data_IF_100103627027
#
_entry.id   IF_100103627027
#
_cell.length_a   1.000
_cell.length_b   1.000
_cell.length_c   1.000
_cell.angle_alpha   90.00
_cell.angle_beta   90.00
_cell.angle_gamma   90.00
#
_symmetry.space_group_name_H-M   'P 1'
#
loop_
_entity.id
_entity.type
_entity.pdbx_description
1 polymer ?
#
# COMPACT_ATOMS: atom_id res chain seq x y z
N UNK A 1 21.21 2.33 -0.33
CA UNK A 1 20.61 1.62 0.86
C UNK A 1 21.49 1.08 2.45
N UNK A 2 21.76 2.76 3.09
CA UNK A 2 22.85 2.73 3.63
C UNK A 2 22.57 1.70 4.72
N UNK A 3 24.06 1.54 5.45
CA UNK A 3 24.38 0.26 6.48
C UNK A 3 23.26 0.69 7.85
N UNK A 4 23.34 2.19 8.15
CA UNK A 4 22.80 2.30 9.81
C UNK A 4 21.13 2.16 9.73
N UNK A 5 20.49 1.95 8.12
CA UNK A 5 18.92 1.57 8.40
C UNK A 5 18.99 0.85 8.31
N UNK A 6 19.55 -0.80 8.09
CA UNK A 6 19.54 -2.11 8.27
C UNK A 6 19.99 -2.02 10.20
N UNK A 7 20.73 -1.62 10.45
CA UNK A 7 20.57 -1.67 12.20
C UNK A 7 20.06 -0.95 12.67
N UNK A 8 19.40 -0.28 12.60
CA UNK A 8 18.11 0.32 13.28
C UNK A 8 17.01 -0.64 13.19
N UNK A 9 16.78 -0.91 12.14
CA UNK A 9 15.78 -2.30 11.43
C UNK A 9 16.14 -3.73 12.50
N UNK A 10 17.67 -4.23 12.85
CA UNK A 10 17.68 -5.09 13.51
C UNK A 10 17.38 -5.07 15.27
N UNK A 11 18.15 -3.76 15.62
CA UNK A 11 17.73 -3.15 17.09
C UNK A 11 16.29 -3.41 17.30
N UNK A 12 15.59 -2.56 16.32
CA UNK A 12 13.94 -2.26 16.57
C UNK A 12 13.48 -3.88 16.80
N UNK A 13 13.76 -4.81 16.15
CA UNK A 13 13.28 -6.45 15.95
C UNK A 13 13.88 -6.83 17.18
N UNK A 14 14.88 -6.44 17.86
CA UNK A 14 15.72 -7.67 18.90
C UNK A 14 14.83 -6.95 20.55
N UNK A 15 15.02 -5.63 20.48
CA UNK A 15 13.99 -5.25 21.52
C UNK A 15 12.22 -5.51 21.99
N UNK A 16 11.94 -5.92 20.48
CA UNK A 16 11.06 -6.15 20.44
C UNK A 16 10.67 -7.86 21.08
N UNK A 17 12.06 -8.24 20.62
CA UNK A 17 11.62 -9.82 20.88
C UNK A 17 12.24 -9.66 22.70
N UNK A 18 12.86 -9.13 22.98
CA UNK A 18 13.22 -9.29 24.78
C UNK A 18 12.17 -8.46 25.58
N UNK A 19 11.58 -7.31 25.01
CA UNK A 19 10.19 -7.18 25.68
C UNK A 19 9.35 -8.41 26.22
N UNK A 20 8.85 -8.88 24.52
CA UNK A 20 8.03 -10.05 24.72
C UNK A 20 8.23 -11.55 26.03
N UNK A 21 9.98 -11.40 25.98
CA UNK A 21 10.44 -12.65 26.05
C UNK A 21 10.66 -12.17 28.11
N UNK A 22 10.73 -11.02 28.28
CA UNK A 22 10.40 -10.34 30.02
C UNK A 22 8.96 -10.11 30.38
N UNK A 23 8.17 -9.88 29.22
CA UNK A 23 6.79 -10.00 29.61
C UNK A 23 6.13 -11.42 29.98
N UNK A 24 6.34 -12.47 29.23
CA UNK A 24 6.57 -13.58 29.15
C UNK A 24 6.80 -13.91 31.06
N UNK A 25 7.97 -13.81 31.56
CA UNK A 25 8.52 -14.20 32.36
C UNK A 25 7.56 -13.66 33.46
N UNK A 26 7.94 -12.66 33.96
CA UNK A 26 6.72 -11.69 34.26
C UNK A 26 5.47 -11.76 34.67
N UNK A 27 4.65 -12.54 33.54
CA UNK A 27 3.10 -13.44 33.24
C UNK A 27 2.99 -15.00 34.52
N UNK A 28 4.87 -15.67 34.12
CA UNK A 28 4.86 -16.58 34.79
C UNK A 28 4.98 -16.37 35.87
N UNK A 29 5.64 -15.74 36.70
CA UNK A 29 6.06 -15.54 38.13
C UNK A 29 4.57 -14.86 38.79
N UNK A 30 3.73 -14.27 38.17
CA UNK A 30 2.60 -13.85 38.87
C UNK A 30 1.79 -14.45 38.65
N UNK A 31 1.30 -15.49 37.83
CA UNK A 31 0.56 -16.64 37.91
C UNK A 31 0.72 -18.00 39.57
N UNK A 32 2.34 -17.86 39.56
CA UNK A 32 2.54 -18.98 40.16
C UNK A 32 2.12 -18.40 41.73
N UNK A 33 2.52 -16.92 42.07
CA UNK A 33 2.69 -16.26 43.36
C UNK A 33 1.01 -15.99 44.06
N UNK A 34 -0.17 -15.64 42.76
CA UNK A 34 -1.32 -15.74 43.63
C UNK A 34 -2.41 -16.58 42.40
N UNK A 35 -2.78 -17.90 43.19
CA UNK A 35 -3.65 -18.86 42.86
C UNK A 35 -5.12 -18.14 41.74
N UNK A 36 -4.32 -17.55 40.59
CA UNK A 36 -5.36 -16.97 39.68
C UNK A 36 -5.28 -17.94 38.58
N UNK A 37 -6.53 -17.53 38.41
CA UNK A 37 -7.27 -18.84 37.20
C UNK A 37 -6.12 -18.17 35.26
N UNK A 38 -5.41 -19.12 35.19
CA UNK A 38 -4.39 -18.52 34.02
C UNK A 38 -5.09 -18.43 33.11
N UNK A 39 -6.35 -18.44 33.09
CA UNK A 39 -7.23 -18.13 31.50
C UNK A 39 -7.28 -16.68 31.88
N UNK A 40 -7.62 -16.47 32.57
CA UNK A 40 -7.97 -14.87 33.28
C UNK A 40 -7.19 -13.83 32.71
N UNK A 41 -5.92 -14.54 32.96
CA UNK A 41 -4.43 -13.53 32.36
C UNK A 41 -4.43 -13.65 30.77
N UNK A 42 -4.73 -15.03 30.48
CA UNK A 42 -4.35 -14.92 28.96
C UNK A 42 -4.98 -14.42 28.26
N UNK A 43 -6.14 -13.52 28.52
CA UNK A 43 -6.89 -13.07 27.79
C UNK A 43 -6.68 -11.63 27.43
N UNK A 44 -5.35 -11.31 28.63
CA UNK A 44 -4.87 -9.69 28.59
C UNK A 44 -3.76 -9.38 27.51
N UNK A 45 -3.20 -10.88 26.88
CA UNK A 45 -2.15 -11.11 26.09
C UNK A 45 -2.84 -10.86 24.59
N UNK A 46 -3.84 -10.72 24.44
CA UNK A 46 -4.44 -10.85 22.99
C UNK A 46 -5.29 -9.08 22.48
N UNK A 47 -4.30 -8.35 22.76
CA UNK A 47 -3.93 -6.86 22.54
C UNK A 47 -3.85 -6.82 20.65
N UNK A 48 -4.49 -6.41 20.69
CA UNK A 48 -3.80 -6.47 19.15
C UNK A 48 -2.36 -6.19 18.32
N UNK A 49 -1.84 -7.46 17.44
CA UNK A 49 -1.23 -7.26 16.50
C UNK A 49 -1.42 -5.86 15.90
N UNK A 50 -0.71 -4.84 16.09
CA UNK A 50 -0.61 -3.78 15.02
C UNK A 50 0.26 -4.27 13.83
N UNK A 51 -0.29 -5.09 12.91
CA UNK A 51 -0.41 -5.50 11.63
C UNK A 51 0.22 -3.80 11.28
N UNK A 52 1.28 -3.69 10.99
CA UNK A 52 1.75 -2.16 10.40
C UNK A 52 1.56 -2.71 8.63
N UNK A 53 0.38 -1.85 8.05
CA UNK A 53 0.28 -2.15 6.89
C UNK A 53 1.70 -1.93 6.67
N UNK A 54 2.32 -3.11 5.59
CA UNK A 54 3.65 -3.17 5.21
C UNK A 54 3.92 -1.94 4.29
N UNK A 55 5.20 -2.08 4.00
CA UNK A 55 5.66 -0.43 3.55
C UNK A 55 5.01 -0.95 1.95
N UNK A 56 4.62 0.47 1.30
CA UNK A 56 4.27 0.27 0.01
C UNK A 56 5.21 -0.13 -0.89
N UNK A 57 4.98 -0.72 -2.30
CA UNK A 57 5.95 -1.64 -3.17
C UNK A 57 5.89 -1.25 -4.28
N UNK A 58 6.22 -1.28 -5.28
CA UNK A 58 6.12 -0.89 -6.65
C UNK A 58 4.97 -2.02 -7.31
N UNK A 59 5.43 -3.10 -6.92
CA UNK A 59 4.04 -4.38 -7.37
C UNK A 59 2.99 -4.40 -6.71
N UNK A 60 2.53 -3.74 -5.36
CA UNK A 60 1.71 -2.90 -5.18
C UNK A 60 1.10 -1.71 -5.49
N UNK A 61 2.01 -0.89 -5.93
CA UNK A 61 1.44 0.52 -6.74
C UNK A 61 0.78 -0.33 -8.33
N UNK A 62 1.37 -1.22 -8.91
CA UNK A 62 1.01 -2.37 -9.94
C UNK A 62 -0.56 -2.59 -9.53
N UNK A 63 -0.69 -3.59 -8.81
CA UNK A 63 -1.57 -4.84 -8.75
C UNK A 63 -2.77 -4.29 -7.34
N UNK A 64 -2.29 -3.42 -6.27
CA UNK A 64 -3.12 -2.96 -5.62
C UNK A 64 -3.85 -1.57 -5.15
N UNK A 65 -3.08 -0.52 -6.08
CA UNK A 65 -3.52 1.00 -5.82
C UNK A 65 -4.67 0.74 -6.92
N UNK A 66 -5.30 1.69 -5.76
CA UNK A 66 -6.79 2.09 -6.46
C UNK A 66 -6.70 3.35 -6.83
N UNK A 67 -6.65 3.67 -8.58
CA UNK A 67 -6.41 4.46 -8.96
C UNK A 67 -7.82 5.56 -9.21
N UNK A 68 -9.11 4.68 -9.14
CA UNK A 68 -10.67 5.80 -8.25
C UNK A 68 -9.97 6.75 -7.55
N UNK A 69 -9.06 6.84 -6.72
CA UNK A 69 -8.85 7.87 -5.40
C UNK A 69 -7.97 8.90 -5.79
N UNK A 70 -7.32 9.25 -7.17
CA UNK A 70 -6.48 10.15 -7.81
C UNK A 70 -6.98 10.81 -8.63
N UNK A 71 -6.72 12.16 -9.22
CA UNK A 71 -6.47 13.15 -10.32
C UNK A 71 -6.12 11.85 -11.50
N UNK A 72 -6.22 11.56 -12.57
CA UNK A 72 -5.68 11.35 -13.72
C UNK A 72 -6.64 11.54 -14.74
N UNK A 73 -5.80 11.26 -16.10
CA UNK A 73 -6.29 11.06 -17.64
C UNK A 73 -7.33 9.92 -17.49
N UNK A 74 -7.61 9.09 -16.51
CA UNK A 74 -8.34 8.00 -16.63
C UNK A 74 -9.56 8.38 -16.12
N UNK A 75 -9.53 9.04 -15.01
CA UNK A 75 -10.60 9.81 -14.03
C UNK A 75 -12.21 9.49 -15.06
N UNK A 76 -12.21 9.99 -16.27
CA UNK A 76 -13.27 9.63 -16.93
C UNK A 76 -13.43 8.13 -17.62
N UNK A 77 -12.32 7.20 -17.83
CA UNK A 77 -12.75 5.92 -18.53
C UNK A 77 -12.99 4.91 -16.97
N UNK A 78 -12.48 5.89 -15.99
CA UNK A 78 -13.10 4.86 -15.00
C UNK A 78 -14.24 4.75 -14.62
N UNK A 79 -15.14 6.10 -14.99
CA UNK A 79 -16.49 5.84 -14.84
C UNK A 79 -17.54 5.30 -15.33
N UNK A 80 -16.96 4.23 -16.45
CA UNK A 80 -17.72 3.59 -17.27
C UNK A 80 -17.14 1.56 -17.08
N UNK A 81 -15.99 1.97 -16.10
CA UNK A 81 -15.05 0.70 -16.26
C UNK A 81 -14.68 -0.27 -15.17
N UNK A 82 -15.15 -1.60 -14.58
CA UNK A 82 -14.92 -2.19 -13.73
C UNK A 82 -13.64 -1.73 -13.21
N UNK A 83 -12.58 -2.42 -13.13
CA UNK A 83 -11.01 -2.02 -13.01
C UNK A 83 -10.62 -0.58 -12.08
N UNK A 84 -9.88 -1.09 -11.35
CA UNK A 84 -9.90 0.04 -10.20
C UNK A 84 -8.28 0.38 -10.43
N UNK A 85 -7.10 -1.13 -10.57
CA UNK A 85 -5.84 -1.09 -10.61
C UNK A 85 -4.88 -1.07 -11.66
N UNK A 86 -3.88 -0.18 -11.71
CA UNK A 86 -3.46 -0.34 -12.87
C UNK A 86 -3.18 -1.75 -14.12
N UNK A 87 -2.86 -2.52 -13.14
CA UNK A 87 -2.90 -3.83 -13.81
C UNK A 87 -3.90 -3.91 -15.27
N UNK A 88 -5.40 -3.68 -14.68
CA UNK A 88 -6.53 -3.76 -15.67
C UNK A 88 -6.68 -3.43 -16.64
N UNK A 89 -5.83 -1.89 -16.64
CA UNK A 89 -5.96 -0.90 -17.70
C UNK A 89 -4.50 -0.68 -18.47
N UNK A 90 -3.32 -1.26 -17.84
CA UNK A 90 -1.61 -1.29 -18.58
C UNK A 90 -1.49 -3.15 -18.42
N UNK A 91 -1.09 -4.01 -19.45
CA UNK A 91 -0.98 -4.94 -19.36
C UNK A 91 0.39 -5.21 -18.83
N UNK A 92 1.18 -6.18 -18.62
CA UNK A 92 2.59 -6.54 -17.56
C UNK A 92 3.54 -5.46 -18.50
N UNK A 93 3.44 -6.41 -20.35
CA UNK A 93 4.77 -5.55 -21.33
C UNK A 93 4.44 -4.00 -21.20
N UNK A 94 3.54 -3.07 -20.93
CA UNK A 94 3.46 -1.65 -20.72
C UNK A 94 3.85 -1.57 -19.37
N UNK A 95 4.16 -2.44 -18.62
CA UNK A 95 4.77 -1.76 -17.23
C UNK A 95 6.12 -2.06 -17.11
N UNK A 96 7.05 -0.99 -16.90
CA UNK A 96 8.51 -0.89 -16.73
C UNK A 96 8.76 -0.60 -14.94
N UNK A 97 9.08 -1.24 -14.57
CA UNK A 97 9.50 -1.67 -13.31
C UNK A 97 10.96 -0.95 -12.84
N UNK A 98 11.43 0.02 -13.17
CA UNK A 98 12.81 0.22 -12.98
C UNK A 98 13.89 0.64 -12.29
N UNK A 99 14.78 0.36 -11.61
CA UNK A 99 15.45 -0.34 -10.50
C UNK A 99 15.74 1.56 -9.85
N UNK A 100 15.59 1.14 -8.37
CA UNK A 100 15.44 1.96 -7.39
C UNK A 100 13.38 2.23 -7.01
N UNK A 101 12.58 2.85 -7.48
CA UNK A 101 11.72 3.26 -6.61
C UNK A 101 10.69 4.43 -7.88
N UNK A 102 10.86 3.24 -8.97
CA UNK A 102 10.32 4.42 -10.20
C UNK A 102 9.37 2.99 -11.19
N UNK A 103 7.77 3.22 -11.35
CA UNK A 103 7.46 2.07 -12.10
C UNK A 103 6.78 3.54 -13.02
N UNK A 104 6.89 3.26 -14.51
CA UNK A 104 6.26 3.89 -15.83
C UNK A 104 5.07 2.35 -16.46
N UNK A 105 4.06 3.19 -16.41
CA UNK A 105 3.12 2.53 -17.40
C UNK A 105 2.57 3.82 -18.87
N UNK A 106 2.83 2.48 -19.83
CA UNK A 106 2.50 3.48 -20.62
C UNK A 106 1.33 2.35 -21.83
N UNK A 107 -0.07 3.05 -22.03
CA UNK A 107 -0.73 2.88 -22.80
C UNK A 107 -1.22 3.64 -24.24
N UNK A 108 -0.73 3.37 -25.21
CA UNK A 108 -0.62 4.40 -26.63
C UNK A 108 0.28 5.63 -26.03
N UNK A 109 -0.14 6.83 -26.15
CA UNK A 109 -0.03 8.21 -25.73
C UNK A 109 0.07 8.34 -24.41
N UNK A 110 -0.59 7.21 -23.43
CA UNK A 110 -0.92 8.43 -21.99
C UNK A 110 0.10 7.34 -21.59
N UNK A 111 1.05 8.31 -20.37
CA UNK A 111 2.10 8.02 -19.77
C UNK A 111 2.04 8.50 -18.29
N UNK A 112 1.83 6.88 -17.16
CA UNK A 112 2.54 7.66 -16.25
C UNK A 112 3.52 7.16 -15.41
N UNK A 113 3.95 7.37 -14.25
CA UNK A 113 5.07 7.49 -13.80
C UNK A 113 4.67 7.51 -12.33
N UNK A 114 5.06 6.44 -11.37
CA UNK A 114 5.00 6.69 -9.99
C UNK A 114 6.49 6.63 -9.56
N UNK A 115 6.81 7.96 -8.63
CA UNK A 115 8.12 7.78 -7.92
C UNK A 115 7.59 7.49 -6.71
N UNK A 116 7.85 6.59 -5.79
CA UNK A 116 7.75 5.93 -4.48
C UNK A 116 8.57 7.10 -3.58
N UNK A 117 8.13 7.54 -2.57
CA UNK A 117 9.37 8.42 -1.46
C UNK A 117 8.64 7.75 0.07
N UNK A 118 9.32 7.80 0.82
CA UNK A 118 9.13 7.38 2.22
C UNK A 118 7.66 7.81 2.81
N UNK A 119 7.49 6.86 3.78
CA UNK A 119 5.72 6.88 4.43
C UNK A 119 4.92 6.80 3.78
N UNK A 120 5.05 6.31 2.51
CA UNK A 120 4.13 5.62 1.48
C UNK A 120 3.19 6.68 0.71
N UNK A 121 4.37 8.00 0.60
CA UNK A 121 3.96 8.85 -0.71
C UNK A 121 4.67 8.35 -2.31
N UNK A 122 3.50 8.86 -2.77
CA UNK A 122 4.11 8.76 -4.28
C UNK A 122 4.01 10.01 -4.59
N UNK A 123 4.89 10.26 -5.85
CA UNK A 123 4.88 11.36 -7.21
C UNK A 123 4.20 10.75 -8.03
N UNK A 124 2.64 11.27 -8.89
CA UNK A 124 2.32 10.71 -10.10
C UNK A 124 2.49 11.73 -10.89
N UNK A 125 3.23 11.34 -12.28
CA UNK A 125 3.34 12.08 -13.36
C UNK A 125 2.51 11.62 -14.35
N UNK A 126 1.48 11.96 -14.72
CA UNK A 126 0.80 11.51 -15.64
C UNK A 126 0.45 12.56 -16.68
N UNK A 127 0.79 12.04 -17.87
CA UNK A 127 0.83 12.68 -19.72
C UNK A 127 -0.09 12.29 -20.65
N UNK A 128 -0.50 12.78 -21.91
CA UNK A 128 -0.64 12.41 -22.90
C UNK A 128 -0.04 13.01 -23.68
N UNK A 129 0.71 12.07 -24.61
CA UNK A 129 2.44 12.97 -25.11
C UNK A 129 1.74 13.34 -26.55
N UNK A 130 0.27 13.16 -27.51
CA UNK A 130 -0.27 14.00 -28.28
C UNK A 130 -0.77 14.84 -27.86
N UNK A 131 -0.98 15.49 -26.42
CA UNK A 131 -2.02 16.62 -26.35
C UNK A 131 -1.16 17.46 -25.06
N UNK A 132 -1.92 17.98 -24.47
CA UNK A 132 -1.31 19.07 -23.97
C UNK A 132 -1.34 18.56 -22.12
N UNK A 133 -2.42 17.55 -21.67
CA UNK A 133 -2.57 16.91 -20.48
C UNK A 133 -1.44 16.46 -19.99
N UNK A 134 -0.53 17.24 -19.03
CA UNK A 134 0.41 16.80 -17.92
C UNK A 134 0.39 17.36 -17.27
N UNK A 135 0.41 16.20 -15.76
CA UNK A 135 0.59 16.82 -14.12
C UNK A 135 1.31 16.13 -13.42
N UNK A 136 1.69 16.50 -12.27
CA UNK A 136 2.42 16.10 -11.40
C UNK A 136 1.76 16.45 -9.73
N UNK A 137 1.13 15.44 -9.42
CA UNK A 137 0.55 15.39 -8.22
C UNK A 137 1.22 14.49 -7.15
N UNK A 138 1.29 15.06 -5.84
CA UNK A 138 1.98 14.04 -4.70
C UNK A 138 0.53 13.31 -3.96
N UNK A 139 0.79 12.65 -3.52
CA UNK A 139 -0.34 11.33 -2.89
C UNK A 139 0.61 10.78 -1.68
N UNK A 140 -0.41 11.16 -0.70
CA UNK A 140 -0.27 10.03 0.60
C UNK A 140 -0.79 8.93 0.28
N UNK A 141 -0.55 7.90 0.81
CA UNK A 141 -1.22 6.42 0.44
C UNK A 141 -1.70 5.76 1.64
N UNK A 142 -2.34 5.71 2.48
CA UNK A 142 -3.19 4.31 3.15
C UNK A 142 -3.15 3.20 3.05
N UNK A 143 -3.58 1.97 3.53
CA UNK A 143 -3.81 0.82 2.90
C UNK A 143 -5.31 0.55 3.41
N UNK A 144 -6.23 0.47 2.84
CA UNK A 144 -7.58 -0.24 3.05
C UNK A 144 -7.37 -1.67 3.27
N UNK A 145 -7.80 -1.77 4.83
CA UNK A 145 -7.84 -3.55 5.10
C UNK A 145 -9.04 -4.15 4.84
N UNK A 146 -10.44 -3.15 4.64
CA UNK A 146 -11.75 -3.53 4.51
C UNK A 146 -11.42 -4.39 2.61
N UNK A 147 -11.22 -3.54 1.82
CA UNK A 147 -10.99 -3.76 0.44
C UNK A 147 -9.31 -4.52 0.24
N UNK A 148 -8.44 -4.41 0.98
CA UNK A 148 -7.38 -5.16 0.55
C UNK A 148 -6.05 -4.10 -0.45
N UNK A 149 -6.85 -3.02 -0.76
CA UNK A 149 -5.76 -2.06 -1.90
C UNK A 149 -5.48 -0.88 -0.98
N UNK A 150 -4.22 -0.30 -2.03
CA UNK A 150 -3.96 0.95 -1.50
C UNK A 150 -4.48 2.29 -2.19
N UNK A 151 -4.73 3.35 -1.44
CA UNK A 151 -5.61 4.87 -1.64
C UNK A 151 -5.28 6.07 -1.10
N UNK A 152 -5.67 7.15 -1.95
CA UNK A 152 -5.45 8.41 -1.67
C UNK A 152 -6.92 8.94 -1.16
N UNK A 153 -6.81 9.50 -0.16
CA UNK A 153 -7.83 10.23 0.59
C UNK A 153 -8.05 11.57 0.05
N UNK A 154 -7.67 11.89 -1.60
CA UNK A 154 -8.34 13.21 -2.71
C UNK A 154 -9.29 13.10 -3.12
N UNK A 155 -9.87 11.55 -3.57
CA UNK A 155 -11.00 11.52 -4.41
C UNK A 155 -11.65 10.29 -4.35
N UNK A 156 -12.86 9.74 -4.62
CA UNK A 156 -13.42 8.67 -4.87
C UNK A 156 -14.13 8.61 -5.98
N UNK A 157 -13.95 8.23 -6.77
CA UNK A 157 -14.88 7.83 -8.10
C UNK A 157 -15.73 5.79 -8.11
N UNK A 158 -16.78 6.16 -7.69
CA UNK A 158 -17.36 5.32 -7.37
C UNK A 158 -17.38 4.12 -8.64
N UNK A 159 -17.22 2.64 -8.56
CA UNK A 159 -17.39 1.66 -9.28
C UNK A 159 -19.05 1.69 -10.00
N UNK A 160 -19.05 2.05 -11.26
CA UNK A 160 -20.12 2.19 -11.61
C UNK A 160 -21.35 0.00 -11.56
N UNK A 161 -22.27 0.13 -11.21
CA UNK A 161 -23.24 -1.07 -10.80
C UNK A 161 -23.27 -2.27 -12.26
N UNK A 162 -23.28 -0.98 -13.53
CA UNK A 162 -23.31 -1.80 -15.10
C UNK A 162 -22.10 -1.46 -15.79
N UNK A 163 -20.84 -1.86 -14.80
CA UNK A 163 -19.38 -1.50 -15.65
C UNK A 163 -18.88 -2.37 -16.54
N UNK A 164 -18.19 -2.27 -17.78
CA UNK A 164 -17.77 -3.07 -18.55
C UNK A 164 -16.36 -3.40 -17.80
N UNK A 165 -15.77 -4.33 -18.38
CA UNK A 165 -14.30 -4.63 -18.47
C UNK A 165 -13.73 -3.94 -19.40
N UNK A 166 -12.49 -3.62 -19.29
CA UNK A 166 -11.60 -2.75 -19.65
C UNK A 166 -11.37 -3.82 -21.40
N UNK A 167 -11.40 -3.32 -22.30
CA UNK A 167 -10.72 -4.45 -23.10
C UNK A 167 -9.77 -3.57 -24.00
N UNK A 168 -8.43 -4.35 -24.10
CA UNK A 168 -7.21 -3.45 -25.24
C UNK A 168 -7.76 -3.74 -26.60
N UNK A 169 -7.23 -2.39 -27.24
CA UNK A 169 -7.81 -2.62 -28.71
C UNK A 169 -6.27 -2.80 -29.76
#
# INVERSE_FOLDING_TARGET
>A
MNFNDRLVKVEQGRLVCEVFYNMLGVVVQLSKKRKLNFYKVLLIVMLPLNVFAGELTLNDLYNKFNMRTIYSSYGQRLQYYCGAYPKNFFPKHQASFKFGNTLKLVSGDDVWIFTMKSDNKIILVNKITSGTYNTVNKYALHFDRINGDWRADKIRIKEPVNCKKFSFK
#
